data_IF_908099644444
#
_entry.id   IF_908099644444
#
_cell.length_a   1.000
_cell.length_b   1.000
_cell.length_c   1.000
_cell.angle_alpha   90.00
_cell.angle_beta   90.00
_cell.angle_gamma   90.00
#
_symmetry.space_group_name_H-M   'P 1'
#
loop_
_entity.id
_entity.type
_entity.pdbx_description
1 polymer ?
#
# COMPACT_ATOMS: atom_id res chain seq x y z
N UNK A 1 21.55 40.94 -40.01
CA UNK A 1 20.44 40.13 -38.87
C UNK A 1 21.43 39.55 -38.23
N UNK A 2 22.42 39.52 -37.71
CA UNK A 2 23.28 38.92 -36.53
C UNK A 2 23.28 39.62 -35.71
N UNK A 3 23.21 41.02 -35.68
CA UNK A 3 23.22 41.59 -33.92
C UNK A 3 22.14 41.79 -33.11
N UNK A 4 21.05 41.36 -33.44
CA UNK A 4 19.45 41.54 -33.07
C UNK A 4 19.52 40.16 -31.96
N UNK A 5 20.14 39.05 -32.25
CA UNK A 5 19.67 38.29 -31.82
C UNK A 5 21.23 38.14 -30.55
N UNK A 6 22.37 38.55 -31.09
CA UNK A 6 23.32 38.63 -29.72
C UNK A 6 22.73 40.04 -28.68
N UNK A 7 21.79 40.89 -29.06
CA UNK A 7 21.67 42.12 -27.87
C UNK A 7 20.00 40.94 -27.27
N UNK A 8 19.53 40.38 -27.87
CA UNK A 8 18.41 39.13 -27.13
C UNK A 8 18.94 38.11 -26.22
N UNK A 9 20.20 37.25 -26.58
CA UNK A 9 20.90 36.32 -26.02
C UNK A 9 21.54 37.60 -24.81
N UNK A 10 22.09 38.45 -24.72
CA UNK A 10 22.78 39.61 -23.40
C UNK A 10 21.48 39.55 -22.42
N UNK A 11 20.09 39.81 -22.92
CA UNK A 11 19.20 40.58 -22.51
C UNK A 11 18.84 39.00 -21.83
N UNK A 12 18.73 37.91 -22.49
CA UNK A 12 17.99 37.14 -21.67
C UNK A 12 18.81 36.73 -20.31
N UNK A 13 20.10 36.64 -20.73
CA UNK A 13 21.06 35.94 -19.69
C UNK A 13 21.32 36.81 -18.40
N UNK A 14 20.76 38.21 -18.74
CA UNK A 14 20.84 39.65 -17.27
C UNK A 14 19.58 38.93 -16.46
N UNK A 15 18.32 38.80 -17.71
CA UNK A 15 17.01 38.11 -16.84
C UNK A 15 17.43 36.91 -15.58
N UNK A 16 17.88 35.99 -16.51
CA UNK A 16 18.23 34.67 -16.04
C UNK A 16 19.17 35.07 -14.76
N UNK A 17 20.02 35.92 -14.72
CA UNK A 17 21.19 36.36 -13.70
C UNK A 17 20.08 36.74 -12.18
N UNK A 18 19.57 37.72 -12.77
CA UNK A 18 18.22 38.39 -12.06
C UNK A 18 17.26 37.80 -10.89
N UNK A 19 17.15 36.58 -11.91
CA UNK A 19 15.98 35.97 -10.82
C UNK A 19 16.66 34.46 -10.11
N UNK A 20 17.93 34.27 -10.48
CA UNK A 20 19.03 33.49 -10.36
C UNK A 20 19.51 34.28 -8.82
N UNK A 21 19.12 35.32 -8.46
CA UNK A 21 19.81 36.15 -7.29
C UNK A 21 18.31 36.09 -6.13
N UNK A 22 17.29 35.81 -6.62
CA UNK A 22 16.17 35.40 -5.71
C UNK A 22 15.81 33.99 -5.03
N UNK A 23 16.87 33.19 -4.61
CA UNK A 23 16.61 31.85 -4.18
C UNK A 23 15.80 31.62 -3.21
N UNK A 24 14.84 32.63 -2.43
CA UNK A 24 13.97 32.08 -1.73
C UNK A 24 12.78 30.85 -1.84
N UNK A 25 12.46 30.48 -2.96
CA UNK A 25 11.34 29.88 -3.59
C UNK A 25 12.09 28.20 -3.89
N UNK A 26 13.24 28.58 -4.19
CA UNK A 26 14.28 27.40 -4.70
C UNK A 26 13.57 25.77 -4.28
N UNK A 27 14.13 25.68 -2.96
CA UNK A 27 13.97 24.83 -1.57
C UNK A 27 11.95 24.46 -2.36
N UNK A 28 11.30 25.48 -2.23
CA UNK A 28 9.49 25.13 -2.28
C UNK A 28 9.72 24.41 -3.57
N UNK A 29 9.54 24.50 -4.62
CA UNK A 29 9.94 24.29 -5.73
C UNK A 29 10.39 22.47 -5.84
N UNK A 30 11.51 22.14 -5.26
CA UNK A 30 12.12 21.24 -4.88
C UNK A 30 11.14 20.42 -4.28
N UNK A 31 11.11 20.58 -3.00
CA UNK A 31 9.78 19.84 -1.80
C UNK A 31 8.57 19.24 -3.08
N UNK A 32 8.45 20.35 -3.76
CA UNK A 32 6.90 20.10 -4.36
C UNK A 32 7.14 18.86 -5.33
N UNK A 33 8.13 19.13 -6.34
CA UNK A 33 8.51 18.16 -7.31
C UNK A 33 8.88 17.05 -6.71
N UNK A 34 9.34 17.03 -5.64
CA UNK A 34 9.80 15.36 -4.69
C UNK A 34 8.58 14.72 -4.31
N UNK A 35 7.62 15.39 -3.30
CA UNK A 35 6.32 15.31 -3.12
C UNK A 35 5.50 14.59 -4.10
N UNK A 36 5.38 15.29 -5.63
CA UNK A 36 4.58 14.60 -6.49
C UNK A 36 5.21 13.46 -6.90
N UNK A 37 6.60 13.43 -7.06
CA UNK A 37 7.07 11.94 -7.75
C UNK A 37 6.50 11.01 -6.64
N UNK A 38 6.58 11.31 -6.02
CA UNK A 38 6.22 10.06 -4.14
C UNK A 38 4.56 9.72 -4.19
N UNK A 39 3.78 10.76 -4.68
CA UNK A 39 2.95 10.58 -4.85
C UNK A 39 2.10 9.96 -5.83
N UNK A 40 2.52 10.47 -7.24
CA UNK A 40 3.02 9.35 -8.53
C UNK A 40 3.01 8.03 -8.26
N UNK A 41 4.54 7.32 -7.46
CA UNK A 41 4.60 5.98 -7.27
C UNK A 41 3.66 5.53 -6.42
N UNK A 42 3.17 6.30 -5.36
CA UNK A 42 2.12 5.26 -4.93
C UNK A 42 0.99 5.56 -5.64
N UNK A 43 0.24 5.97 -5.83
CA UNK A 43 -1.15 5.87 -6.69
C UNK A 43 -0.51 4.87 -7.79
N UNK A 44 0.40 4.65 -8.52
CA UNK A 44 0.44 3.56 -9.39
C UNK A 44 1.24 2.37 -8.95
N UNK A 45 1.24 2.11 -7.53
CA UNK A 45 1.42 0.73 -7.20
C UNK A 45 0.10 0.43 -6.56
N UNK A 46 -0.56 1.28 -5.81
CA UNK A 46 -1.91 0.97 -5.20
C UNK A 46 -2.75 0.59 -6.62
N UNK A 47 -2.69 1.18 -8.01
CA UNK A 47 -3.29 0.57 -8.88
C UNK A 47 -2.73 -0.81 -9.65
N UNK A 48 -1.74 -0.86 -9.66
CA UNK A 48 -0.91 -1.60 -9.83
C UNK A 48 -0.85 -2.87 -8.75
N UNK A 49 -1.44 -2.74 -7.45
CA UNK A 49 -1.76 -3.57 -6.47
C UNK A 49 -3.31 -4.82 -7.01
N UNK A 50 -4.05 -3.54 -7.32
CA UNK A 50 -5.80 -3.57 -7.47
C UNK A 50 -5.38 -4.70 -8.51
N UNK A 51 -4.89 -4.44 -9.49
CA UNK A 51 -5.16 -4.92 -10.53
C UNK A 51 -4.11 -6.62 -10.54
N UNK A 52 -3.34 -6.66 -9.99
CA UNK A 52 -2.43 -7.67 -10.25
C UNK A 52 -2.46 -8.91 -8.56
N UNK A 53 -3.77 -8.36 -8.02
CA UNK A 53 -3.52 -8.48 -6.39
C UNK A 53 -2.55 -8.32 -5.43
N UNK A 54 -2.51 -8.13 -4.46
CA UNK A 54 -1.24 -7.92 -3.42
C UNK A 54 -1.39 -9.96 -3.54
N UNK A 55 -0.45 -10.38 -3.96
CA UNK A 55 -0.19 -11.70 -4.44
C UNK A 55 -0.35 -12.60 -2.64
N UNK A 56 -1.24 -12.38 -2.48
CA UNK A 56 -1.34 -13.64 -0.74
C UNK A 56 -0.80 -14.97 -0.87
N UNK A 57 0.90 -14.97 -1.01
CA UNK A 57 1.44 -15.75 -1.57
C UNK A 57 0.68 -17.10 -1.30
N UNK A 58 -0.11 -17.48 -2.22
CA UNK A 58 0.12 -18.78 -2.29
C UNK A 58 -0.31 -19.95 -1.82
N UNK A 59 -1.57 -19.02 -1.47
CA UNK A 59 -2.45 -20.13 -0.33
C UNK A 59 -1.96 -21.52 0.27
N UNK A 60 -1.20 -21.58 1.09
CA UNK A 60 -0.42 -22.49 1.17
C UNK A 60 -1.29 -23.95 1.57
N UNK A 61 -1.38 -24.63 0.54
CA UNK A 61 -2.61 -25.83 0.88
C UNK A 61 -2.52 -26.66 2.04
N UNK A 62 -3.72 -25.65 3.09
CA UNK A 62 -2.75 -26.00 4.24
C UNK A 62 -3.20 -27.94 4.33
N UNK A 63 -2.35 -28.83 4.62
CA UNK A 63 -2.75 -30.08 4.75
C UNK A 63 -3.67 -30.61 5.27
N UNK A 64 -4.35 -31.80 4.91
CA UNK A 64 -5.50 -32.11 5.50
C UNK A 64 -5.57 -32.48 7.00
N UNK A 65 -4.18 -32.31 7.92
CA UNK A 65 -4.11 -32.48 9.79
C UNK A 65 -4.04 -31.63 9.95
N UNK A 66 -4.12 -30.30 9.28
CA UNK A 66 -3.25 -28.95 9.84
C UNK A 66 -4.78 -28.14 9.39
N UNK A 67 -5.99 -28.79 8.36
CA UNK A 67 -6.67 -28.04 8.34
C UNK A 67 -7.93 -28.84 9.36
N UNK A 68 -7.98 -29.93 9.35
CA UNK A 68 -8.62 -30.86 10.85
C UNK A 68 -8.36 -30.38 12.53
N UNK A 69 -7.11 -30.16 12.26
CA UNK A 69 -6.89 -29.49 13.41
C UNK A 69 -7.25 -28.19 14.22
N UNK A 70 -7.00 -27.30 13.28
CA UNK A 70 -8.05 -26.32 13.05
C UNK A 70 -9.61 -26.17 13.02
N UNK A 71 -10.25 -26.95 12.56
CA UNK A 71 -11.58 -27.58 12.34
C UNK A 71 -12.24 -27.97 13.90
N UNK A 72 -11.07 -28.61 14.96
CA UNK A 72 -11.01 -29.64 15.97
C UNK A 72 -11.10 -28.30 17.17
N UNK A 73 -10.21 -27.68 16.93
CA UNK A 73 -9.60 -26.52 17.98
C UNK A 73 -10.83 -25.50 17.87
N UNK A 74 -11.08 -24.84 16.79
CA UNK A 74 -12.29 -23.92 16.63
C UNK A 74 -13.07 -24.57 17.28
N UNK A 75 -13.95 -25.60 16.88
CA UNK A 75 -15.07 -26.08 17.76
C UNK A 75 -14.95 -26.24 19.06
N UNK A 76 -13.46 -26.74 19.61
CA UNK A 76 -13.54 -26.46 21.66
C UNK A 76 -13.69 -25.26 21.93
N UNK A 77 -12.95 -24.39 21.39
CA UNK A 77 -13.46 -22.71 21.71
C UNK A 77 -14.62 -22.80 21.63
N UNK A 78 -15.87 -22.82 20.39
CA UNK A 78 -16.74 -22.51 20.06
C UNK A 78 -18.16 -23.72 21.40
N UNK A 79 -17.44 -24.92 21.77
CA UNK A 79 -18.19 -25.50 22.82
C UNK A 79 -18.31 -24.65 24.01
N UNK A 80 -17.11 -24.17 24.82
CA UNK A 80 -16.04 -23.79 26.02
C UNK A 80 -16.86 -22.23 25.86
N UNK A 81 -17.51 -21.79 24.80
CA UNK A 81 -18.27 -20.26 24.60
C UNK A 81 -19.95 -20.63 25.03
N UNK A 82 -20.53 -21.68 24.01
CA UNK A 82 -21.37 -22.38 24.53
C UNK A 82 -21.51 -23.32 26.09
N UNK A 83 -20.49 -23.52 27.03
CA UNK A 83 -20.63 -23.78 28.16
C UNK A 83 -21.14 -22.29 29.11
N UNK A 84 -19.70 -21.57 28.90
CA UNK A 84 -19.53 -19.82 29.42
C UNK A 84 -21.21 -19.36 29.35
N UNK A 85 -22.07 -19.26 27.71
CA UNK A 85 -23.23 -19.24 28.21
C UNK A 85 -24.38 -19.24 28.56
N UNK A 86 -23.61 -20.44 29.06
CA UNK A 86 -25.81 -21.26 29.47
C UNK A 86 -26.21 -22.04 28.80
N UNK A 87 -25.70 -22.40 27.81
CA UNK A 87 -26.44 -22.93 26.75
C UNK A 87 -25.83 -24.44 25.90
N UNK A 88 -26.40 -25.34 27.17
CA UNK A 88 -25.63 -26.63 26.73
C UNK A 88 -26.18 -27.41 25.36
N UNK A 89 -27.30 -26.92 24.82
CA UNK A 89 -28.10 -26.99 23.82
C UNK A 89 -27.23 -26.67 22.27
N UNK A 90 -25.92 -26.48 22.52
CA UNK A 90 -25.06 -25.58 21.58
C UNK A 90 -23.68 -27.15 21.30
N UNK A 91 -23.63 -27.26 22.63
CA UNK A 91 -22.20 -28.44 22.56
C UNK A 91 -22.63 -29.44 21.43
N UNK A 92 -20.97 -29.44 20.63
CA UNK A 92 -21.42 -30.51 19.54
C UNK A 92 -20.08 -30.91 19.64
N UNK A 93 -20.13 -32.61 20.13
CA UNK A 93 -19.00 -33.63 19.80
C UNK A 93 -17.89 -32.98 18.66
N UNK A 94 -16.44 -33.11 18.84
CA UNK A 94 -15.39 -33.11 18.36
C UNK A 94 -15.32 -34.10 16.89
N UNK A 95 -15.50 -35.66 17.75
CA UNK A 95 -15.40 -36.50 16.82
C UNK A 95 -16.43 -36.48 15.42
N UNK A 96 -17.56 -36.16 15.91
CA UNK A 96 -18.24 -35.47 14.08
C UNK A 96 -17.96 -34.99 13.16
N UNK A 97 -16.94 -34.32 13.28
CA UNK A 97 -16.97 -33.65 12.16
C UNK A 97 -15.79 -34.22 10.90
N UNK A 98 -15.30 -35.47 10.87
CA UNK A 98 -14.71 -35.97 10.78
C UNK A 98 -15.02 -36.69 8.81
N UNK A 99 -16.48 -36.32 8.74
CA UNK A 99 -16.97 -36.34 7.04
C UNK A 99 -16.87 -35.51 5.92
#
# INVERSE_FOLDING_TARGET
MAPVIASAMDATTELLKRDASSPSNYPLYIFAIIAGCVAFVLIGCAIWTMYHGIEDKEFHDVGYEQRKYMREVRQRNVNSLAVTAKRPDMIIPVEQLNY
#
